data_IF_371257049076
#
_entry.id   IF_371257049076
#
_cell.length_a   1.000
_cell.length_b   1.000
_cell.length_c   1.000
_cell.angle_alpha   90.00
_cell.angle_beta   90.00
_cell.angle_gamma   90.00
#
_symmetry.space_group_name_H-M   'P 1'
#
loop_
_entity.id
_entity.type
_entity.pdbx_description
1 polymer ?
#
# COMPACT_ATOMS: atom_id res chain seq x y z
N UNK A 1 -30.30 -67.94 -20.52
CA UNK A 1 -29.56 -66.93 -20.79
C UNK A 1 -30.48 -65.87 -20.93
N UNK A 2 -29.92 -64.53 -20.30
CA UNK A 2 -28.89 -64.06 -20.19
C UNK A 2 -29.53 -62.85 -19.03
N UNK A 3 -29.16 -63.31 -17.80
CA UNK A 3 -28.22 -62.67 -16.80
C UNK A 3 -27.24 -61.88 -17.11
N UNK A 4 -27.28 -60.94 -17.72
CA UNK A 4 -26.21 -59.98 -17.64
C UNK A 4 -26.49 -58.65 -18.70
N UNK A 5 -27.48 -57.40 -17.97
CA UNK A 5 -27.18 -56.90 -18.37
C UNK A 5 -27.98 -55.49 -17.13
N UNK A 6 -27.64 -55.74 -15.91
CA UNK A 6 -27.70 -54.63 -14.58
C UNK A 6 -26.50 -54.46 -14.20
N UNK A 7 -25.51 -54.58 -14.70
CA UNK A 7 -24.25 -54.23 -13.98
C UNK A 7 -22.85 -53.32 -14.84
N UNK A 8 -23.42 -53.01 -15.69
CA UNK A 8 -22.64 -51.72 -16.33
C UNK A 8 -23.35 -50.29 -16.29
N UNK A 9 -24.53 -49.92 -15.99
CA UNK A 9 -24.84 -48.51 -15.75
C UNK A 9 -24.46 -47.91 -14.41
N UNK A 10 -23.89 -48.74 -13.54
CA UNK A 10 -23.49 -48.08 -12.23
C UNK A 10 -22.48 -47.51 -11.78
N UNK A 11 -21.24 -48.05 -13.00
CA UNK A 11 -19.77 -47.88 -12.56
C UNK A 11 -19.51 -46.56 -13.64
N UNK A 12 -20.49 -46.06 -14.28
CA UNK A 12 -20.23 -44.55 -15.27
C UNK A 12 -21.09 -43.07 -14.52
N UNK A 13 -22.30 -43.83 -13.51
CA UNK A 13 -22.75 -42.32 -12.45
C UNK A 13 -21.59 -42.04 -11.77
N UNK A 14 -20.72 -43.01 -10.88
CA UNK A 14 -19.65 -42.59 -9.61
C UNK A 14 -18.40 -42.06 -9.70
N UNK A 15 -17.80 -41.91 -11.26
CA UNK A 15 -16.97 -41.57 -11.99
C UNK A 15 -16.94 -39.80 -12.11
N UNK A 16 -18.35 -39.64 -12.23
CA UNK A 16 -18.73 -38.55 -12.97
C UNK A 16 -18.77 -36.96 -11.51
N UNK A 17 -19.38 -37.37 -10.56
CA UNK A 17 -19.30 -36.47 -9.51
C UNK A 17 -18.18 -36.27 -8.96
N UNK A 18 -16.92 -36.64 -9.46
CA UNK A 18 -16.06 -36.31 -7.97
C UNK A 18 -15.22 -35.67 -8.82
N UNK A 19 -15.46 -34.73 -10.16
CA UNK A 19 -14.76 -33.82 -10.75
C UNK A 19 -15.25 -32.16 -10.47
N UNK A 20 -14.29 -32.06 -9.53
CA UNK A 20 -14.19 -30.12 -10.27
C UNK A 20 -15.23 -29.44 -8.79
N UNK A 21 -15.50 -29.56 -8.19
CA UNK A 21 -16.07 -28.26 -7.16
C UNK A 21 -15.49 -28.41 -6.14
N UNK A 22 -13.91 -28.79 -6.31
CA UNK A 22 -12.44 -27.66 -5.61
C UNK A 22 -12.97 -25.97 -6.01
N UNK A 23 -14.12 -25.66 -5.96
CA UNK A 23 -14.54 -23.79 -5.87
C UNK A 23 -13.05 -23.69 -4.45
N UNK A 24 -11.72 -23.63 -5.20
CA UNK A 24 -11.17 -22.74 -4.24
C UNK A 24 -12.00 -21.41 -3.80
N UNK A 25 -12.07 -21.52 -2.32
CA UNK A 25 -12.26 -20.20 -1.88
C UNK A 25 -11.97 -18.85 -3.05
N UNK A 26 -12.98 -18.52 -4.06
CA UNK A 26 -12.66 -17.69 -4.62
C UNK A 26 -12.05 -15.82 -3.64
N UNK A 27 -10.67 -16.12 -3.88
CA UNK A 27 -10.47 -14.93 -2.65
C UNK A 27 -10.97 -14.14 -2.83
N UNK A 28 -11.84 -13.51 -1.67
CA UNK A 28 -12.43 -12.66 -1.92
C UNK A 28 -11.84 -11.31 -2.03
N UNK A 29 -11.64 -11.06 -3.35
CA UNK A 29 -11.36 -9.96 -3.87
C UNK A 29 -11.00 -8.55 -2.72
N UNK A 30 -9.57 -8.54 -2.20
CA UNK A 30 -9.53 -7.61 -1.56
C UNK A 30 -9.90 -6.22 -1.51
N UNK A 31 -10.54 -6.09 -1.34
CA UNK A 31 -10.71 -4.56 -1.46
C UNK A 31 -9.88 -3.49 -0.76
N UNK A 32 -9.06 -3.10 -1.71
CA UNK A 32 -7.62 -2.02 -1.17
C UNK A 32 -8.02 -0.69 -0.77
N UNK A 33 -8.69 -0.72 0.59
CA UNK A 33 -9.05 0.43 1.04
C UNK A 33 -8.26 1.90 1.60
N UNK A 34 -7.48 1.88 0.94
CA UNK A 34 -6.56 3.13 0.83
C UNK A 34 -7.19 4.19 0.12
N UNK A 35 -6.71 5.51 0.36
CA UNK A 35 -7.65 7.30 -0.42
C UNK A 35 -6.59 7.69 -0.10
N UNK A 36 -6.34 7.89 -1.43
CA UNK A 36 -4.40 8.66 -1.36
C UNK A 36 -5.22 10.29 -1.77
N UNK A 37 -4.69 11.59 -1.29
CA UNK A 37 -5.65 12.47 -0.82
C UNK A 37 -4.27 13.47 -1.44
N UNK A 38 -4.85 14.63 -2.23
CA UNK A 38 -4.11 15.73 -3.09
C UNK A 38 -3.82 17.11 -2.18
N UNK A 39 -2.73 17.44 -1.87
CA UNK A 39 -3.03 18.35 -0.76
C UNK A 39 -2.05 19.11 -1.48
N UNK A 40 -2.00 20.40 -1.91
CA UNK A 40 -0.94 21.40 -3.32
C UNK A 40 -0.86 20.54 -4.46
N UNK A 41 0.64 20.47 -4.08
CA UNK A 41 1.59 19.62 -5.26
C UNK A 41 1.96 17.89 -5.18
N UNK A 42 1.32 17.80 -3.69
CA UNK A 42 1.83 16.17 -3.58
C UNK A 42 0.73 15.48 -3.12
N UNK A 43 1.11 14.13 -3.18
CA UNK A 43 -0.48 12.94 -3.00
C UNK A 43 0.50 12.48 -1.66
N UNK A 44 -0.94 12.24 -0.90
CA UNK A 44 -0.31 11.57 0.56
C UNK A 44 -1.58 10.51 0.65
N UNK A 45 -1.09 9.39 1.62
CA UNK A 45 -2.30 8.62 1.75
C UNK A 45 -1.83 7.21 1.14
N UNK A 46 -0.68 6.91 0.87
CA UNK A 46 -0.21 5.89 0.16
C UNK A 46 0.43 5.15 1.05
N UNK A 47 0.34 3.68 0.89
CA UNK A 47 0.71 2.79 1.68
C UNK A 47 2.62 2.04 1.47
N UNK A 48 2.83 1.66 2.83
CA UNK A 48 4.12 1.46 2.17
C UNK A 48 3.93 -0.08 1.17
N UNK A 49 4.67 -0.42 0.08
CA UNK A 49 5.27 -1.26 -0.37
C UNK A 49 4.02 -1.24 -1.77
N UNK A 50 3.33 -0.10 -2.06
CA UNK A 50 2.30 -0.31 -3.35
C UNK A 50 2.72 0.03 -4.27
N UNK A 51 2.40 -0.99 -5.29
CA UNK A 51 3.15 -1.30 -6.73
C UNK A 51 2.38 -0.35 -7.26
N UNK A 52 2.40 -0.19 -8.69
CA UNK A 52 1.76 0.75 -9.89
C UNK A 52 0.24 -0.10 -10.00
N UNK A 53 0.03 -1.08 -10.10
CA UNK A 53 -0.97 -2.17 -9.86
C UNK A 53 -2.08 -1.50 -9.05
N UNK A 54 -1.68 -1.85 -7.66
CA UNK A 54 -2.07 -1.36 -6.42
C UNK A 54 -2.62 0.06 -6.41
N UNK A 55 -1.70 0.89 -6.96
CA UNK A 55 -2.24 2.85 -6.86
C UNK A 55 -3.73 2.48 -8.31
N UNK A 56 -3.26 2.35 -9.11
CA UNK A 56 -3.94 2.36 -10.14
C UNK A 56 -5.41 1.82 -10.13
N UNK A 57 -5.55 0.40 -9.22
CA UNK A 57 -6.85 0.28 -9.07
C UNK A 57 -7.64 1.08 -7.80
N UNK A 58 -6.82 1.82 -6.89
CA UNK A 58 -7.96 3.37 -6.07
C UNK A 58 -8.12 3.76 -6.99
N UNK A 59 -7.45 4.58 -7.51
CA UNK A 59 -7.25 5.75 -8.33
C UNK A 59 -8.29 5.68 -9.58
N UNK A 60 -8.96 4.49 -10.19
CA UNK A 60 -9.92 4.39 -11.30
C UNK A 60 -9.23 5.15 -12.12
N UNK A 61 -8.51 4.59 -13.43
CA UNK A 61 -8.53 5.47 -14.96
C UNK A 61 -7.85 7.14 -14.69
N UNK A 62 -7.63 7.25 -13.64
CA UNK A 62 -7.36 9.24 -13.12
C UNK A 62 -5.63 8.94 -13.51
N UNK A 63 -5.00 7.74 -13.38
CA UNK A 63 -3.24 7.79 -13.68
C UNK A 63 -2.82 7.45 -14.91
N UNK A 64 -2.52 9.10 -15.69
CA UNK A 64 -1.73 9.16 -16.94
C UNK A 64 -0.53 8.47 -16.69
N UNK A 65 0.58 8.78 -16.06
CA UNK A 65 2.15 7.96 -15.56
C UNK A 65 2.55 8.17 -14.30
N UNK A 66 3.23 7.62 -14.17
CA UNK A 66 4.07 7.56 -12.83
C UNK A 66 5.85 7.24 -12.90
N UNK A 67 6.24 8.05 -12.55
CA UNK A 67 7.78 7.92 -12.62
C UNK A 67 8.76 8.22 -11.97
N UNK A 68 9.66 7.56 -11.01
CA UNK A 68 10.83 7.75 -10.32
C UNK A 68 11.16 8.83 -10.05
N UNK A 69 12.15 8.62 -9.05
CA UNK A 69 13.15 10.19 -8.43
C UNK A 69 14.26 10.15 -9.94
N UNK A 70 14.89 8.58 -10.55
CA UNK A 70 15.17 9.09 -11.58
C UNK A 70 14.81 9.24 -13.02
N UNK A 71 13.77 9.60 -13.03
CA UNK A 71 13.11 9.97 -14.00
C UNK A 71 12.38 8.46 -15.03
N UNK A 72 12.40 7.27 -14.44
CA UNK A 72 12.39 6.31 -14.93
C UNK A 72 11.18 5.88 -14.94
N UNK A 73 9.80 5.11 -15.53
CA UNK A 73 8.89 5.47 -15.82
C UNK A 73 8.49 3.93 -15.53
N UNK A 74 7.52 3.92 -14.20
CA UNK A 74 6.74 2.70 -13.63
C UNK A 74 5.67 2.41 -14.03
N UNK A 75 5.80 1.14 -14.72
CA UNK A 75 4.32 0.19 -15.52
C UNK A 75 4.06 -0.66 -14.72
N UNK A 76 2.84 -1.12 -15.07
CA UNK A 76 2.19 -2.57 -14.45
C UNK A 76 2.77 -3.59 -14.49
N UNK A 77 2.60 -4.28 -13.75
CA UNK A 77 3.95 -5.57 -13.74
C UNK A 77 5.06 -5.42 -13.27
N UNK A 78 5.42 -4.80 -12.61
CA UNK A 78 7.13 -4.25 -11.98
C UNK A 78 6.76 -4.64 -10.59
N UNK A 79 7.73 -4.47 -10.32
CA UNK A 79 7.74 -5.02 -8.67
C UNK A 79 8.55 -4.08 -8.15
N UNK A 80 8.12 -2.62 -8.64
CA UNK A 80 8.69 -1.48 -8.25
C UNK A 80 7.69 -0.92 -7.34
N UNK A 81 8.12 -0.11 -6.22
CA UNK A 81 7.17 0.45 -4.94
C UNK A 81 7.35 1.62 -5.24
N UNK A 82 6.31 2.33 -5.44
CA UNK A 82 6.04 3.83 -5.14
C UNK A 82 6.86 4.69 -4.01
N UNK A 83 7.33 5.41 -3.91
CA UNK A 83 8.45 5.64 -3.12
C UNK A 83 8.17 7.37 -2.84
N UNK A 84 8.69 8.16 -1.77
CA UNK A 84 8.60 9.30 -1.83
C UNK A 84 9.60 10.55 -3.02
N UNK A 85 8.70 10.98 -3.47
CA UNK A 85 9.74 11.74 -4.52
C UNK A 85 9.46 11.41 -5.66
N UNK A 86 8.70 10.62 -6.04
CA UNK A 86 8.00 10.12 -6.95
C UNK A 86 6.74 11.04 -7.65
N UNK A 87 7.03 11.18 -8.96
CA UNK A 87 6.29 11.89 -9.49
C UNK A 87 4.70 11.44 -10.26
N UNK A 88 3.40 11.33 -9.64
CA UNK A 88 2.36 10.58 -10.20
C UNK A 88 1.38 11.48 -10.84
N UNK A 89 0.97 11.58 -12.33
CA UNK A 89 0.42 12.04 -12.96
C UNK A 89 -1.01 11.72 -12.96
N UNK A 90 -1.99 12.58 -12.36
CA UNK A 90 -3.36 12.24 -12.09
C UNK A 90 -4.42 13.27 -12.89
N UNK A 91 -4.92 12.65 -14.27
CA UNK A 91 -5.87 13.65 -14.87
C UNK A 91 -5.27 15.13 -15.34
N UNK A 92 -3.61 14.85 -15.94
CA UNK A 92 -3.40 15.98 -16.51
C UNK A 92 -1.80 16.66 -15.66
N UNK A 93 -2.58 16.81 -14.34
CA UNK A 93 -1.53 17.42 -13.36
C UNK A 93 -0.61 16.52 -12.53
N UNK A 94 0.48 16.48 -12.27
CA UNK A 94 1.71 16.01 -11.79
C UNK A 94 1.64 16.28 -10.58
N UNK A 95 1.68 15.32 -9.27
CA UNK A 95 2.12 15.69 -8.48
C UNK A 95 3.33 14.83 -7.85
N UNK A 96 3.86 15.29 -6.51
CA UNK A 96 4.87 14.43 -6.00
C UNK A 96 4.51 13.57 -4.58
N UNK A 97 4.40 12.24 -5.06
CA UNK A 97 4.52 11.21 -3.78
C UNK A 97 4.80 11.85 -2.31
N UNK A 98 4.09 10.79 -1.59
CA UNK A 98 4.46 11.37 -0.57
C UNK A 98 4.31 10.37 0.81
N UNK A 99 5.10 9.52 1.26
CA UNK A 99 4.72 8.20 1.65
C UNK A 99 4.98 8.71 3.62
N UNK A 100 4.84 9.16 4.32
CA UNK A 100 4.92 8.90 5.71
C UNK A 100 6.08 8.16 5.98
N UNK A 101 7.26 8.83 6.74
CA UNK A 101 8.08 7.96 6.99
C UNK A 101 9.30 7.43 6.09
N UNK A 102 8.85 7.40 4.72
CA UNK A 102 9.98 6.38 3.52
C UNK A 102 10.31 8.16 3.69
N UNK A 103 11.57 7.68 3.84
CA UNK A 103 12.53 9.41 3.42
C UNK A 103 13.57 9.00 2.74
N UNK A 104 13.98 7.78 2.29
CA UNK A 104 14.62 7.13 1.48
C UNK A 104 13.99 7.34 0.21
N UNK A 105 12.91 7.02 -0.02
CA UNK A 105 12.59 6.98 -1.08
C UNK A 105 12.03 5.82 -2.17
N UNK A 106 12.19 4.87 -1.36
CA UNK A 106 12.20 3.62 -1.79
C UNK A 106 10.81 2.86 -1.65
N UNK A 107 10.32 3.51 -0.85
CA UNK A 107 8.55 2.65 -0.84
C UNK A 107 8.00 1.73 0.05
N UNK A 108 9.37 1.39 0.88
CA UNK A 108 9.68 0.76 2.05
C UNK A 108 9.88 1.24 3.20
N UNK A 109 9.14 1.29 4.25
CA UNK A 109 9.51 1.82 5.56
C UNK A 109 10.35 0.81 6.47
N UNK A 110 11.72 1.30 6.20
CA UNK A 110 12.95 0.28 7.05
C UNK A 110 13.42 1.21 8.06
N UNK A 111 14.37 0.22 8.99
CA UNK A 111 15.52 0.91 9.46
C UNK A 111 16.01 1.50 9.25
N UNK A 112 16.77 1.84 7.93
CA UNK A 112 17.17 2.90 7.56
C UNK A 112 16.56 4.47 7.41
N UNK A 113 15.15 4.15 7.36
CA UNK A 113 14.57 5.50 7.14
C UNK A 113 14.57 6.14 8.60
N UNK A 114 13.94 5.08 9.30
CA UNK A 114 14.15 6.04 11.33
C UNK A 114 15.50 5.82 11.40
N UNK A 115 16.85 5.65 10.39
CA UNK A 115 18.43 6.03 11.00
C UNK A 115 18.29 7.41 10.39
N UNK A 116 17.86 7.73 9.30
CA UNK A 116 17.73 9.34 8.66
C UNK A 116 17.32 10.43 9.31
N UNK A 117 15.68 9.89 10.07
CA UNK A 117 14.77 10.60 11.04
C UNK A 117 15.92 11.10 11.71
N UNK A 118 16.25 9.90 12.47
CA UNK A 118 17.11 10.06 14.10
C UNK A 118 18.40 10.97 13.44
N UNK A 119 19.09 10.74 12.42
CA UNK A 119 20.15 11.44 12.64
C UNK A 119 19.65 12.72 12.07
N UNK A 120 18.52 13.15 11.48
CA UNK A 120 18.16 14.39 11.24
C UNK A 120 18.20 15.27 12.55
N UNK A 121 17.10 14.44 13.19
CA UNK A 121 16.66 15.08 13.88
C UNK A 121 17.30 15.32 15.50
N UNK A 122 18.73 14.90 15.23
CA UNK A 122 19.40 15.07 16.00
C UNK A 122 20.71 15.93 15.66
N UNK A 123 20.72 16.81 14.30
CA UNK A 123 21.08 17.48 13.73
C UNK A 123 22.25 17.33 13.29
N UNK A 124 22.65 15.66 12.75
CA UNK A 124 23.70 14.86 12.05
C UNK A 124 23.72 14.85 11.08
N UNK A 125 22.95 14.53 9.82
CA UNK A 125 22.23 14.60 8.72
C UNK A 125 21.25 15.78 8.35
N UNK A 126 21.32 15.63 7.04
CA UNK A 126 19.95 16.37 6.63
C UNK A 126 19.24 16.18 5.81
N UNK A 127 17.80 15.70 5.86
CA UNK A 127 17.19 15.17 4.77
C UNK A 127 17.04 16.05 3.33
N UNK A 128 17.79 15.74 2.42
CA UNK A 128 17.36 16.62 1.38
C UNK A 128 15.52 16.81 0.64
N UNK A 129 15.62 17.33 0.48
CA UNK A 129 14.28 17.59 -0.43
C UNK A 129 12.81 17.82 0.57
N UNK A 130 12.24 18.76 -0.61
CA UNK A 130 10.80 18.81 0.44
C UNK A 130 10.02 17.74 0.43
N UNK A 131 9.51 16.88 -0.08
CA UNK A 131 9.05 15.99 -0.31
C UNK A 131 9.55 14.77 0.91
N UNK A 132 10.73 15.07 0.73
CA UNK A 132 11.18 13.99 1.87
C UNK A 132 11.03 14.48 3.67
N UNK A 133 11.53 15.71 3.86
CA UNK A 133 11.04 16.51 4.64
C UNK A 133 9.64 16.48 5.49
N UNK A 134 8.65 16.46 4.17
CA UNK A 134 7.34 16.31 4.46
C UNK A 134 6.96 14.83 5.19
N UNK A 135 7.67 13.83 4.42
CA UNK A 135 7.72 12.40 4.88
C UNK A 135 8.09 12.69 6.41
N UNK A 136 9.52 12.77 6.76
CA UNK A 136 9.92 12.57 7.92
C UNK A 136 8.66 13.77 9.05
N UNK A 137 8.21 14.68 8.76
CA UNK A 137 6.78 15.59 9.40
C UNK A 137 7.35 16.69 9.86
N UNK A 138 7.98 17.09 9.09
CA UNK A 138 8.35 18.69 8.96
C UNK A 138 7.74 19.43 8.21
N UNK A 139 6.30 20.02 8.35
CA UNK A 139 5.74 20.33 7.22
C UNK A 139 5.34 21.70 7.01
N UNK A 140 6.51 22.57 7.99
CA UNK A 140 6.50 24.10 7.54
C UNK A 140 8.29 24.18 7.35
N UNK A 141 8.97 23.04 6.88
CA UNK A 141 9.89 23.23 6.62
C UNK A 141 11.05 24.09 7.32
N UNK A 142 10.74 23.67 8.64
CA UNK A 142 11.66 24.42 9.83
C UNK A 142 12.84 24.11 10.18
N UNK A 143 13.07 22.49 9.47
CA UNK A 143 13.46 21.86 10.01
C UNK A 143 13.47 20.70 11.47
N UNK A 144 12.24 20.60 12.24
CA UNK A 144 11.90 20.16 12.93
C UNK A 144 11.05 19.34 12.67
N UNK A 145 11.33 17.49 12.95
CA UNK A 145 10.42 16.79 13.06
C UNK A 145 9.50 16.87 13.88
N UNK A 146 8.34 16.71 13.53
CA UNK A 146 7.45 16.18 14.88
C UNK A 146 7.24 14.83 15.44
N UNK A 147 7.50 14.87 16.76
CA UNK A 147 7.75 13.78 17.64
C UNK A 147 6.82 12.54 17.55
N UNK A 148 6.46 12.72 17.11
CA UNK A 148 5.27 11.59 17.07
C UNK A 148 5.12 10.77 15.72
N UNK A 149 5.49 11.60 14.44
CA UNK A 149 5.79 10.42 13.67
C UNK A 149 7.34 10.30 13.40
N UNK A 150 8.48 10.43 14.15
CA UNK A 150 9.37 9.84 14.93
C UNK A 150 9.17 8.86 15.69
N UNK A 151 8.48 8.68 16.22
CA UNK A 151 7.76 7.36 17.47
C UNK A 151 7.35 6.50 16.37
N UNK A 152 6.30 6.82 15.43
CA UNK A 152 5.44 5.84 14.63
C UNK A 152 6.22 4.90 14.15
N UNK A 153 7.59 5.63 13.53
CA UNK A 153 8.23 5.17 12.32
C UNK A 153 8.82 3.91 13.16
N UNK A 154 9.97 4.76 14.34
CA UNK A 154 10.04 4.06 15.22
C UNK A 154 9.71 2.74 15.94
N UNK A 155 8.41 2.69 16.11
CA UNK A 155 7.62 1.20 16.52
C UNK A 155 6.89 0.53 15.48
N UNK A 156 7.08 1.02 14.25
CA UNK A 156 6.66 0.56 13.10
C UNK A 156 8.12 -0.24 12.58
N UNK A 157 8.84 0.17 12.80
CA UNK A 157 10.58 -0.59 12.43
C UNK A 157 10.82 -2.05 13.40
N UNK A 158 10.38 -1.46 14.78
CA UNK A 158 10.32 -2.57 15.79
C UNK A 158 9.54 -3.52 15.61
N UNK A 159 8.37 -3.63 15.13
CA UNK A 159 7.26 -4.24 14.82
C UNK A 159 6.16 -3.94 16.09
N UNK A 160 5.93 -3.35 16.79
CA UNK A 160 5.21 -2.61 17.83
C UNK A 160 3.97 -2.22 17.51
N UNK A 161 3.68 -1.57 16.04
CA UNK A 161 3.10 -0.78 15.64
C UNK A 161 3.23 -1.07 13.70
N UNK A 162 2.29 -0.87 13.04
CA UNK A 162 2.00 -0.89 12.26
C UNK A 162 1.58 0.55 11.44
N UNK A 163 2.65 1.12 10.40
CA UNK A 163 2.20 2.65 10.01
C UNK A 163 2.21 2.06 8.49
N UNK A 164 0.90 2.65 7.48
CA UNK A 164 1.09 3.30 6.06
C UNK A 164 0.46 1.42 5.86
N UNK A 165 0.15 0.80 6.50
CA UNK A 165 -0.35 -0.35 5.87
C UNK A 165 -1.79 -0.03 5.17
N UNK A 166 -2.03 -1.22 3.95
CA UNK A 166 -3.59 -1.15 3.84
C UNK A 166 -4.03 -2.09 4.48
N UNK A 167 -4.94 -1.72 5.03
CA UNK A 167 -5.96 -2.57 6.32
C UNK A 167 -7.46 -3.14 5.21
N UNK A 168 -6.54 -4.56 5.11
CA UNK A 168 -8.05 -5.44 4.33
C UNK A 168 -8.64 -5.75 5.79
N UNK A 169 -9.79 -5.15 5.88
CA UNK A 169 -10.68 -4.82 7.15
C UNK A 169 -11.26 -6.19 6.29
N UNK A 170 -11.31 -7.72 7.09
CA UNK A 170 -12.69 -8.72 6.55
C UNK A 170 -13.93 -8.40 6.92
N UNK A 171 -14.75 -8.08 5.90
CA UNK A 171 -15.84 -8.13 6.32
C UNK A 171 -16.61 -9.50 7.11
N UNK A 172 -16.60 -8.53 8.31
CA UNK A 172 -17.21 -9.40 9.45
C UNK A 172 -18.05 -8.30 10.34
N UNK A 173 -19.52 -9.23 10.73
CA UNK A 173 -20.70 -8.77 10.84
C UNK A 173 -20.83 -7.61 12.06
N UNK A 174 -19.64 -7.35 12.93
CA UNK A 174 -18.66 -6.46 14.01
C UNK A 174 -18.94 -5.42 14.14
N UNK A 175 -19.87 -4.77 15.05
CA UNK A 175 -19.76 -3.21 14.58
C UNK A 175 -18.66 -2.56 14.52
N UNK A 176 -18.35 -1.64 13.85
CA UNK A 176 -17.44 -1.26 13.15
C UNK A 176 -16.67 -0.45 14.82
N UNK A 177 -15.54 -0.67 15.32
CA UNK A 177 -14.70 -0.36 16.11
C UNK A 177 -13.22 0.31 15.21
N UNK A 178 -13.85 1.34 14.51
CA UNK A 178 -12.68 2.51 14.75
C UNK A 178 -11.92 2.20 14.42
N UNK A 179 -11.12 1.51 12.98
CA UNK A 179 -9.37 1.30 12.80
C UNK A 179 -9.83 1.58 11.50
N UNK A 180 -9.32 2.65 10.56
CA UNK A 180 -8.53 3.77 11.13
C UNK A 180 -8.38 5.40 10.55
N UNK A 181 -9.38 5.97 10.69
CA UNK A 181 -8.92 7.21 9.54
C UNK A 181 -10.38 8.31 10.35
N UNK A 182 -10.21 8.50 11.51
CA UNK A 182 -10.73 9.70 12.05
C UNK A 182 -10.09 10.78 11.94
N UNK A 183 -10.83 11.74 11.19
CA UNK A 183 -10.57 13.05 10.75
C UNK A 183 -10.78 14.09 12.21
N UNK A 184 -9.93 14.07 13.29
CA UNK A 184 -9.46 14.96 13.82
C UNK A 184 -8.51 14.58 14.99
N UNK A 185 -7.03 14.95 14.84
CA UNK A 185 -6.58 16.29 15.58
C UNK A 185 -6.07 17.32 15.00
N UNK A 186 -6.29 18.50 15.29
CA UNK A 186 -5.28 19.40 15.43
C UNK A 186 -4.18 19.50 16.16
#
# INVERSE_FOLDING_TARGET
MRRRLRLLSLMLAAVISFVALCATPSAAEEEMTFKPTVKGAYLYGIPEKTTYDKLAAVLYKTIIDIKSTSGAVVVSGQDTYIGTGFTVSLNGNSYTAVILGDVNGDGILTAMDYIHIKRHYLGTYTIPGEAKLLAAGDDDFDGKIKAYIYLMVKRHVLGSYKMNVNYTVPYTDFEDDESGWTTSWV
#
